data_IF_202977486261
#
_entry.id   IF_202977486261
#
_cell.length_a   1.000
_cell.length_b   1.000
_cell.length_c   1.000
_cell.angle_alpha   90.00
_cell.angle_beta   90.00
_cell.angle_gamma   90.00
#
_symmetry.space_group_name_H-M   'P 1'
#
loop_
_entity.id
_entity.type
_entity.pdbx_description
1 polymer ?
#
# COMPACT_ATOMS: atom_id res chain seq x y z
N UNK A 1 27.35 31.34 10.73
CA UNK A 1 27.53 30.82 9.89
C UNK A 1 27.04 29.68 10.08
N UNK A 2 25.47 29.49 9.98
CA UNK A 2 24.97 28.21 10.69
C UNK A 2 25.24 26.96 9.69
N UNK A 3 26.03 26.15 10.07
CA UNK A 3 26.08 24.63 8.95
C UNK A 3 24.86 24.09 9.04
N UNK A 4 24.02 24.25 7.65
CA UNK A 4 23.28 24.05 6.80
C UNK A 4 23.24 22.10 7.00
N UNK A 5 23.68 21.38 7.85
CA UNK A 5 23.41 19.77 7.99
C UNK A 5 22.16 19.14 7.57
N UNK A 6 21.77 19.19 6.19
CA UNK A 6 20.40 18.40 6.20
C UNK A 6 20.71 16.99 6.36
N UNK A 7 20.36 16.94 7.40
CA UNK A 7 20.69 15.07 7.90
C UNK A 7 19.91 14.55 6.46
N UNK A 8 20.36 13.53 6.06
CA UNK A 8 20.09 12.32 4.99
C UNK A 8 19.09 11.69 5.63
N UNK A 9 18.80 11.48 6.60
CA UNK A 9 17.24 10.80 7.38
C UNK A 9 16.69 11.96 7.37
N UNK A 10 16.52 13.01 7.70
CA UNK A 10 15.46 14.17 7.00
C UNK A 10 15.27 14.22 5.89
N UNK A 11 16.11 14.53 4.94
CA UNK A 11 15.73 14.39 3.22
C UNK A 11 15.07 12.87 2.91
N UNK A 12 15.34 11.79 3.46
CA UNK A 12 14.77 10.64 3.04
C UNK A 12 13.28 10.67 3.85
N UNK A 13 12.98 11.24 4.70
CA UNK A 13 11.56 11.05 5.47
C UNK A 13 10.50 12.04 4.52
N UNK A 14 11.38 13.46 4.62
CA UNK A 14 10.65 14.62 3.08
C UNK A 14 10.15 14.13 2.03
N UNK A 15 11.08 12.60 1.51
CA UNK A 15 10.77 12.06 0.77
C UNK A 15 10.02 11.30 0.33
N UNK A 16 9.84 10.71 1.44
CA UNK A 16 8.68 9.23 1.61
C UNK A 16 7.32 10.34 1.82
N UNK A 17 7.50 11.04 2.64
CA UNK A 17 6.00 12.21 3.02
C UNK A 17 5.33 12.25 1.82
N UNK A 18 6.32 13.19 0.72
CA UNK A 18 5.70 13.92 -0.33
C UNK A 18 5.46 12.93 -1.33
N UNK A 19 6.25 11.30 -1.24
CA UNK A 19 5.49 10.24 -2.51
C UNK A 19 4.13 9.95 -1.47
N UNK A 20 4.12 9.81 -0.18
CA UNK A 20 2.76 9.07 -0.17
C UNK A 20 1.80 10.27 -0.60
N UNK A 21 1.90 11.91 0.08
CA UNK A 21 1.13 12.53 -0.76
C UNK A 21 0.71 12.41 -2.27
N UNK A 22 1.54 12.09 -3.41
CA UNK A 22 1.42 12.04 -4.20
C UNK A 22 0.74 10.86 -5.14
N UNK A 23 0.96 9.62 -3.89
CA UNK A 23 0.22 8.22 -3.94
C UNK A 23 -1.34 8.66 -4.16
N UNK A 24 -1.27 9.33 -2.64
CA UNK A 24 -2.86 9.56 -2.15
C UNK A 24 -3.69 10.30 -3.91
N UNK A 25 -3.13 10.82 -4.61
CA UNK A 25 -4.04 11.19 -5.95
C UNK A 25 -3.74 9.96 -6.79
N UNK A 26 -3.37 9.35 -6.95
CA UNK A 26 -3.04 8.07 -7.94
C UNK A 26 -3.96 7.48 -7.71
N UNK A 27 -4.41 6.70 -5.83
CA UNK A 27 -5.35 6.17 -5.73
C UNK A 27 -7.03 6.05 -6.07
N UNK A 28 -7.70 5.41 -7.12
CA UNK A 28 -8.84 5.41 -7.71
C UNK A 28 -10.06 5.23 -6.59
N UNK A 29 -10.54 6.13 -5.72
CA UNK A 29 -11.35 6.40 -4.47
C UNK A 29 -13.16 5.36 -5.09
N UNK A 30 -12.79 6.07 -6.44
CA UNK A 30 -14.56 5.38 -6.33
C UNK A 30 -14.08 3.63 -6.97
N UNK A 31 -12.89 3.08 -7.22
CA UNK A 31 -12.87 1.62 -7.51
C UNK A 31 -12.53 1.50 -5.88
N UNK A 32 -12.06 1.91 -5.10
CA UNK A 32 -11.68 1.31 -3.39
C UNK A 32 -13.09 1.13 -3.52
N UNK A 33 -13.79 2.01 -3.46
CA UNK A 33 -15.32 2.46 -2.64
C UNK A 33 -16.37 1.17 -3.30
N UNK A 34 -15.97 0.79 -4.31
CA UNK A 34 -16.25 -0.85 -5.18
C UNK A 34 -16.01 -1.80 -4.43
N UNK A 35 -14.71 -2.15 -4.74
CA UNK A 35 -14.37 -2.92 -3.95
C UNK A 35 -14.74 -2.99 -2.16
N UNK A 36 -14.93 -1.99 -1.47
CA UNK A 36 -15.29 -1.76 -0.59
C UNK A 36 -17.29 -2.57 -0.03
N UNK A 37 -17.59 -1.95 -0.78
CA UNK A 37 -19.03 -2.59 -1.05
C UNK A 37 -19.40 -3.52 -1.39
N UNK A 38 -18.54 -4.51 -2.35
CA UNK A 38 -18.86 -5.53 -3.24
C UNK A 38 -18.02 -6.58 -2.25
N UNK A 39 -17.04 -6.33 -1.52
CA UNK A 39 -16.17 -7.66 -0.93
C UNK A 39 -16.21 -7.28 0.96
N UNK A 40 -15.35 -6.11 1.39
CA UNK A 40 -15.04 -5.65 2.84
C UNK A 40 -16.33 -5.92 3.62
N UNK A 41 -17.37 -4.73 3.30
CA UNK A 41 -18.45 -4.42 4.08
C UNK A 41 -18.95 -5.77 4.40
N UNK A 42 -19.48 -7.01 3.45
CA UNK A 42 -20.21 -7.67 3.73
C UNK A 42 -19.13 -8.90 4.20
N UNK A 43 -17.82 -8.82 4.48
CA UNK A 43 -16.96 -9.78 5.02
C UNK A 43 -16.63 -9.14 6.61
N UNK A 44 -17.19 -7.85 6.60
CA UNK A 44 -16.40 -7.48 8.10
C UNK A 44 -18.25 -6.97 9.14
N UNK A 45 -19.37 -7.69 8.33
CA UNK A 45 -20.35 -7.52 8.88
C UNK A 45 -20.65 -7.75 10.57
N UNK A 46 -20.52 -8.88 10.65
CA UNK A 46 -20.44 -9.35 11.80
C UNK A 46 -19.37 -9.00 13.30
N UNK A 47 -18.52 -7.83 12.84
CA UNK A 47 -17.44 -7.08 13.39
C UNK A 47 -18.19 -6.35 14.26
N UNK A 48 -17.90 -5.57 15.53
CA UNK A 48 -17.79 -4.89 16.77
C UNK A 48 -17.53 -3.47 15.70
N UNK A 49 -17.95 -2.25 15.92
CA UNK A 49 -17.36 -1.00 15.69
C UNK A 49 -15.79 -1.08 15.90
N UNK A 50 -15.18 -1.29 16.85
CA UNK A 50 -13.64 -0.96 17.24
C UNK A 50 -13.21 -1.97 15.76
N UNK A 51 -13.51 -3.05 15.75
CA UNK A 51 -13.11 -4.63 14.52
C UNK A 51 -13.07 -3.99 13.83
N UNK A 52 -14.17 -3.47 12.89
CA UNK A 52 -14.62 -2.78 11.68
C UNK A 52 -13.52 -1.38 11.65
N UNK A 53 -13.40 -0.77 12.17
CA UNK A 53 -12.28 0.35 12.32
C UNK A 53 -10.75 -0.10 12.16
N UNK A 54 -10.62 -0.85 12.83
CA UNK A 54 -9.20 -1.34 12.72
C UNK A 54 -8.94 -2.41 11.19
N UNK A 55 -9.76 -2.99 10.77
CA UNK A 55 -10.31 -3.91 9.17
C UNK A 55 -9.97 -2.83 8.42
N UNK A 56 -10.96 -1.68 8.57
CA UNK A 56 -10.67 -0.69 7.45
C UNK A 56 -9.55 0.00 7.43
N UNK A 57 -9.27 0.60 8.54
CA UNK A 57 -7.86 1.27 8.01
C UNK A 57 -6.19 0.04 7.95
N UNK A 58 -6.64 -1.22 8.41
CA UNK A 58 -5.33 -1.84 7.98
C UNK A 58 -5.67 -2.28 6.74
N UNK A 59 -6.83 -2.49 5.92
CA UNK A 59 -6.88 -2.35 4.20
C UNK A 59 -6.55 -1.27 3.81
N UNK A 60 -6.49 0.37 4.04
CA UNK A 60 -6.93 1.28 3.74
C UNK A 60 -5.06 1.63 3.64
N UNK A 61 -4.40 1.09 4.52
CA UNK A 61 -2.94 1.09 4.41
C UNK A 61 -2.42 0.42 3.85
N UNK A 62 -2.67 -1.16 3.56
CA UNK A 62 -2.21 -1.85 2.62
C UNK A 62 -2.24 -0.99 1.16
N UNK A 63 -3.44 -0.42 0.84
CA UNK A 63 -3.21 -0.15 -0.70
C UNK A 63 -2.62 1.34 -1.21
N UNK A 64 -2.57 1.87 0.14
CA UNK A 64 -1.68 3.39 -0.03
C UNK A 64 -0.04 2.49 0.24
N UNK A 65 0.39 0.99 0.64
CA UNK A 65 1.63 0.98 1.15
C UNK A 65 2.08 -0.10 -0.41
N UNK A 66 1.41 -0.56 -0.64
CA UNK A 66 1.50 -1.37 -2.02
C UNK A 66 1.32 -0.39 -3.33
N UNK A 67 0.35 0.55 -3.64
CA UNK A 67 0.58 1.09 -4.29
C UNK A 67 1.87 2.19 -4.20
N UNK A 68 2.44 2.95 -2.97
CA UNK A 68 3.42 3.82 -3.13
C UNK A 68 4.95 2.91 -3.58
N UNK A 69 4.84 1.67 -2.93
CA UNK A 69 6.17 0.77 -3.15
C UNK A 69 6.01 0.40 -4.87
N UNK A 70 4.81 0.08 -5.51
CA UNK A 70 4.88 0.26 -6.76
C UNK A 70 4.96 1.27 -7.85
N UNK A 71 5.32 2.60 -7.20
CA UNK A 71 5.63 3.96 -7.66
C UNK A 71 7.04 3.64 -7.73
N UNK A 72 7.85 3.10 -6.87
CA UNK A 72 8.95 3.12 -6.36
C UNK A 72 9.62 2.10 -7.40
N UNK A 73 8.55 1.07 -7.27
CA UNK A 73 9.47 -0.30 -8.56
C UNK A 73 8.99 0.32 -9.73
N UNK A 74 8.28 1.28 -10.26
CA UNK A 74 8.04 1.71 -11.38
C UNK A 74 9.32 2.29 -12.41
N UNK A 75 10.37 2.32 -11.16
CA UNK A 75 12.31 2.70 -11.75
C UNK A 75 12.14 1.52 -12.62
N UNK A 76 12.14 0.09 -12.21
CA UNK A 76 12.57 -0.89 -13.01
C UNK A 76 11.63 -1.08 -14.04
N UNK A 77 10.63 -0.68 -14.65
CA UNK A 77 9.97 -1.02 -15.83
C UNK A 77 10.16 0.02 -16.78
N UNK A 78 10.75 1.17 -16.60
CA UNK A 78 11.76 1.82 -16.82
C UNK A 78 12.74 1.69 -17.73
N UNK A 79 13.40 0.53 -17.16
CA UNK A 79 14.70 -0.10 -17.13
C UNK A 79 14.32 -1.64 -18.56
N UNK A 80 12.96 -1.42 -18.33
CA UNK A 80 12.61 -2.59 -19.41
C UNK A 80 12.06 -4.09 -18.62
N UNK A 81 11.47 -3.81 -17.73
CA UNK A 81 11.55 -5.30 -16.78
C UNK A 81 10.23 -5.41 -17.02
N UNK A 82 9.62 -6.60 -16.99
CA UNK A 82 7.85 -6.70 -16.85
C UNK A 82 7.73 -6.75 -15.82
N UNK A 83 6.33 -6.11 -15.41
CA UNK A 83 5.70 -6.23 -14.27
C UNK A 83 5.39 -7.52 -13.24
N UNK A 84 5.30 -8.58 -14.16
CA UNK A 84 5.63 -9.68 -14.03
C UNK A 84 6.86 -9.92 -12.85
N UNK A 85 8.09 -9.73 -13.29
CA UNK A 85 9.31 -9.77 -13.18
C UNK A 85 9.74 -9.17 -11.61
N UNK A 86 9.01 -7.64 -11.65
CA UNK A 86 8.85 -6.24 -10.44
C UNK A 86 8.05 -7.01 -9.66
N UNK A 87 6.89 -7.90 -9.93
CA UNK A 87 6.52 -8.66 -8.84
C UNK A 87 7.05 -9.57 -7.92
N UNK A 88 7.50 -10.49 -8.46
CA UNK A 88 8.86 -11.50 -8.52
C UNK A 88 9.95 -10.84 -7.50
N UNK A 89 10.64 -9.88 -7.59
CA UNK A 89 11.66 -9.26 -7.30
C UNK A 89 10.98 -8.63 -6.12
N UNK A 90 9.60 -7.95 -5.75
CA UNK A 90 9.23 -7.13 -4.64
C UNK A 90 8.02 -8.49 -3.95
N UNK A 91 7.86 -9.68 -4.03
CA UNK A 91 7.39 -10.89 -3.31
C UNK A 91 7.39 -10.84 -2.07
N UNK A 92 8.84 -10.71 -1.26
CA UNK A 92 9.13 -11.16 -0.41
C UNK A 92 9.02 -9.66 0.62
N UNK A 93 9.16 -8.46 -0.18
CA UNK A 93 8.82 -6.98 0.35
C UNK A 93 7.54 -6.94 0.64
N UNK A 94 6.44 -7.01 -0.57
CA UNK A 94 4.63 -7.49 0.14
C UNK A 94 4.48 -7.51 1.04
N UNK A 95 5.04 -9.19 1.07
CA UNK A 95 4.48 -10.04 2.45
C UNK A 95 5.44 -9.64 3.88
N UNK A 96 6.35 -8.66 3.56
CA UNK A 96 6.56 -8.15 4.82
C UNK A 96 6.00 -6.83 4.94
N UNK A 97 5.50 -5.81 4.18
CA UNK A 97 4.37 -4.73 4.31
C UNK A 97 3.69 -5.68 5.16
N UNK A 98 2.77 -6.32 4.66
CA UNK A 98 1.55 -6.85 5.27
C UNK A 98 1.32 -7.10 6.55
N UNK A 99 2.75 -8.22 6.74
CA UNK A 99 3.07 -9.02 8.04
C UNK A 99 3.02 -7.66 9.50
N UNK A 100 3.88 -6.93 8.42
CA UNK A 100 4.19 -5.03 9.35
C UNK A 100 2.58 -4.94 9.80
N UNK A 101 2.07 -4.39 8.59
CA UNK A 101 0.38 -3.88 8.48
C UNK A 101 0.32 -4.38 9.62
N UNK A 102 -0.28 -5.77 9.80
CA UNK A 102 -0.78 -6.78 10.95
C UNK A 102 -1.01 -6.48 12.46
N UNK A 103 0.72 -6.31 12.50
CA UNK A 103 1.33 -6.08 13.79
C UNK A 103 0.71 -4.84 14.36
N UNK A 104 1.11 -3.68 13.32
CA UNK A 104 1.06 -2.34 13.62
C UNK A 104 -0.35 -1.92 13.93
N UNK A 105 -1.41 -2.57 13.38
CA UNK A 105 -2.85 -2.66 13.57
C UNK A 105 -3.49 -3.75 14.47
N UNK A 106 -2.55 -4.43 15.27
CA UNK A 106 -2.97 -5.25 16.36
C UNK A 106 -3.39 -6.39 15.61
N UNK A 107 -4.08 -6.68 15.09
CA UNK A 107 -5.09 -7.53 14.14
C UNK A 107 -5.06 -8.97 15.15
N UNK A 108 -4.48 -9.66 15.78
CA UNK A 108 -4.16 -10.62 16.02
C UNK A 108 -4.96 -10.91 17.54
N UNK A 109 -4.55 -9.37 18.09
CA UNK A 109 -5.12 -9.10 19.40
C UNK A 109 -6.39 -8.62 19.79
N UNK A 110 -7.33 -8.22 18.60
CA UNK A 110 -8.46 -7.70 18.63
C UNK A 110 -9.70 -8.78 17.47
N UNK A 111 -8.49 -9.48 16.97
CA UNK A 111 -9.95 -10.42 16.06
C UNK A 111 -9.44 -12.04 16.16
N UNK A 112 -10.20 -12.91 16.10
CA UNK A 112 -10.24 -14.11 15.80
C UNK A 112 -9.29 -14.58 14.82
N UNK A 113 -8.58 -15.61 14.81
CA UNK A 113 -7.51 -15.83 13.81
C UNK A 113 -8.08 -16.01 12.45
N UNK A 114 -9.36 -16.69 12.51
CA UNK A 114 -10.13 -16.90 10.75
C UNK A 114 -10.08 -15.34 10.08
N UNK A 115 -10.93 -14.73 11.37
CA UNK A 115 -11.04 -13.10 10.56
C UNK A 115 -9.84 -12.55 10.60
N UNK A 116 -8.49 -12.83 11.11
CA UNK A 116 -7.12 -12.07 10.35
C UNK A 116 -7.13 -12.63 9.19
N UNK A 117 -7.01 -14.35 9.45
CA UNK A 117 -7.05 -14.83 8.17
C UNK A 117 -7.84 -14.30 6.62
N UNK A 118 -8.84 -14.25 6.53
CA UNK A 118 -9.97 -13.29 5.62
C UNK A 118 -9.31 -12.31 5.45
N UNK A 119 -8.92 -11.09 6.71
CA UNK A 119 -8.11 -10.10 6.00
C UNK A 119 -7.31 -9.92 5.61
N UNK A 120 -6.26 -11.02 5.93
CA UNK A 120 -5.05 -11.00 4.77
C UNK A 120 -4.97 -11.43 3.68
N UNK A 121 -5.79 -12.51 3.19
CA UNK A 121 -6.32 -12.91 1.82
C UNK A 121 -6.83 -11.68 1.27
N UNK A 122 -7.99 -10.91 1.75
CA UNK A 122 -7.91 -9.39 1.25
C UNK A 122 -7.06 -8.61 1.03
N UNK A 123 -5.96 -8.70 2.29
CA UNK A 123 -4.97 -7.38 1.67
C UNK A 123 -4.09 -7.93 0.52
N UNK A 124 -3.70 -9.52 0.72
CA UNK A 124 -3.13 -9.90 -0.46
C UNK A 124 -3.46 -9.79 -2.00
N UNK A 125 -5.05 -9.75 -1.74
CA UNK A 125 -5.57 -9.52 -3.04
C UNK A 125 -5.48 -7.86 -3.40
N UNK A 126 -5.78 -7.18 -2.58
CA UNK A 126 -5.55 -5.57 -2.55
C UNK A 126 -4.56 -5.18 -3.03
N UNK A 127 -3.51 -5.41 -2.24
CA UNK A 127 -2.10 -5.36 -2.22
C UNK A 127 -1.44 -5.16 -3.75
N UNK A 128 -1.68 -6.64 -4.44
CA UNK A 128 -0.98 -6.82 -5.96
C UNK A 128 -1.51 -5.98 -6.53
N UNK A 129 -3.11 -6.17 -6.49
CA UNK A 129 -3.64 -5.26 -7.38
C UNK A 129 -2.94 -3.67 -7.37
N UNK A 130 -3.01 -2.95 -6.50
CA UNK A 130 -2.67 -1.74 -6.03
C UNK A 130 -0.99 -1.35 -6.18
N UNK A 131 -0.48 -2.97 -6.18
CA UNK A 131 0.75 -2.49 -6.13
C UNK A 131 1.34 -2.88 -7.96
N UNK A 132 0.47 -3.08 -8.90
CA UNK A 132 0.69 -3.17 -10.14
C UNK A 132 -0.27 -1.78 -10.51
N UNK A 133 -1.30 -1.24 -10.46
CA UNK A 133 -1.41 0.29 -10.71
C UNK A 133 -0.47 1.38 -9.87
N UNK A 134 0.30 1.29 -9.13
CA UNK A 134 1.14 1.81 -8.76
C UNK A 134 2.46 1.82 -9.65
N UNK A 135 2.98 0.70 -10.19
CA UNK A 135 4.25 0.85 -10.94
C UNK A 135 3.51 1.70 -12.25
N UNK A 136 2.34 1.42 -12.81
CA UNK A 136 1.43 2.05 -14.10
C UNK A 136 1.60 3.45 -13.57
N UNK A 137 0.98 3.99 -12.59
CA UNK A 137 1.14 5.31 -12.18
C UNK A 137 2.85 5.88 -12.04
N UNK A 138 3.19 5.48 -11.42
CA UNK A 138 5.06 5.92 -11.55
C UNK A 138 5.19 5.83 -12.26
N UNK A 139 5.37 4.97 -13.50
CA UNK A 139 6.05 5.34 -14.99
C UNK A 139 5.23 6.39 -15.58
N UNK A 140 3.49 6.59 -15.80
CA UNK A 140 3.25 7.90 -16.56
C UNK A 140 3.99 9.14 -15.62
N UNK A 141 3.91 9.14 -14.17
CA UNK A 141 4.53 10.41 -14.14
C UNK A 141 6.40 10.58 -13.71
N UNK A 142 6.50 9.94 -14.07
CA UNK A 142 7.87 9.57 -14.52
C UNK A 142 8.32 9.91 -15.64
N UNK A 143 7.63 9.53 -17.06
CA UNK A 143 7.67 10.04 -18.30
C UNK A 143 7.21 11.54 -18.58
N UNK A 144 5.87 11.72 -17.64
CA UNK A 144 5.86 13.64 -17.40
C UNK A 144 6.63 14.38 -17.04
N UNK A 145 8.14 13.76 -16.43
CA UNK A 145 9.02 14.41 -15.34
C UNK A 145 8.29 14.74 -13.80
N UNK A 146 7.26 14.53 -13.24
CA UNK A 146 6.16 15.00 -12.33
C UNK A 146 6.89 13.98 -10.79
N UNK A 147 8.12 13.54 -11.32
CA UNK A 147 8.81 12.53 -10.13
C UNK A 147 10.01 12.07 -10.75
#
# INVERSE_FOLDING_TARGET
>A
MEDNIVSFEKLAVDRHEALQKKALYGIDSQELNKYYEAVVKDTIEHFSFLQKYLAEEFLGDTVIDCFTMGIKASKLRLDGKSVEDIEYVYSHDLQESLAQLSQRHQLYQFLRELDVYSLSMMAEDLGGKWFRKGILYGEKQRKMRLM
#
